data_IF_687238502530
#
_entry.id   IF_687238502530
#
_cell.length_a   1.000
_cell.length_b   1.000
_cell.length_c   1.000
_cell.angle_alpha   90.00
_cell.angle_beta   90.00
_cell.angle_gamma   90.00
#
_symmetry.space_group_name_H-M   'P 1'
#
loop_
_entity.id
_entity.type
_entity.pdbx_description
1 polymer ?
#
# COMPACT_ATOMS: atom_id res chain seq x y z
N UNK A 1 -1.78 6.53 9.12
CA UNK A 1 -0.53 6.10 7.61
C UNK A 1 0.03 4.94 8.74
N UNK A 2 0.43 4.09 7.79
CA UNK A 2 1.26 2.76 8.67
C UNK A 2 2.94 3.03 7.50
N UNK A 3 3.61 3.05 8.27
CA UNK A 3 5.36 3.51 7.64
C UNK A 3 5.00 5.05 7.10
N UNK A 4 6.47 5.65 7.15
CA UNK A 4 6.81 7.09 6.69
C UNK A 4 6.49 7.10 5.69
N UNK A 5 6.15 7.96 4.99
CA UNK A 5 6.32 8.14 3.14
C UNK A 5 6.41 10.12 3.10
N UNK A 6 8.07 9.95 3.31
CA UNK A 6 8.11 11.75 3.64
C UNK A 6 7.09 12.25 2.45
N UNK A 7 7.66 12.52 1.35
CA UNK A 7 6.79 13.35 0.28
C UNK A 7 5.06 13.20 0.58
N UNK A 8 4.26 12.32 0.66
CA UNK A 8 3.07 12.01 1.23
C UNK A 8 2.73 13.33 2.41
N UNK A 9 3.49 12.75 3.43
CA UNK A 9 3.50 13.83 4.73
C UNK A 9 3.83 14.67 4.33
N UNK A 10 4.85 15.59 3.76
CA UNK A 10 4.44 16.96 3.85
C UNK A 10 3.43 17.01 3.29
N UNK A 11 3.00 16.91 2.38
CA UNK A 11 1.72 17.04 1.02
C UNK A 11 0.57 17.04 2.24
N UNK A 12 0.23 16.29 2.98
CA UNK A 12 -0.90 16.35 3.93
C UNK A 12 -0.67 17.78 4.69
N UNK A 13 0.98 17.68 5.50
CA UNK A 13 0.77 18.72 6.23
C UNK A 13 0.80 20.26 5.64
N UNK A 14 1.24 19.86 4.09
CA UNK A 14 0.76 21.31 3.99
C UNK A 14 -0.74 21.85 3.67
N UNK A 15 -2.02 20.94 3.66
CA UNK A 15 -2.63 21.16 3.74
C UNK A 15 -3.67 21.22 5.03
N UNK A 16 -2.80 20.92 6.22
CA UNK A 16 -3.41 21.44 7.15
C UNK A 16 -3.89 20.06 7.49
N UNK A 17 -4.33 18.86 7.19
CA UNK A 17 -5.12 17.82 7.67
C UNK A 17 -4.40 16.91 8.63
N UNK A 18 -5.50 16.49 9.70
CA UNK A 18 -4.93 15.60 10.67
C UNK A 18 -4.48 14.51 10.35
N UNK A 19 -2.68 14.24 10.97
CA UNK A 19 -2.35 12.90 10.44
C UNK A 19 -1.45 11.98 10.94
N UNK A 20 -1.95 10.97 11.58
CA UNK A 20 -1.10 10.16 12.56
C UNK A 20 -0.58 9.05 11.69
N UNK A 21 0.50 8.54 12.38
CA UNK A 21 1.70 7.71 11.36
C UNK A 21 2.17 6.62 12.17
N UNK A 22 1.86 5.68 11.93
CA UNK A 22 2.23 4.32 13.06
C UNK A 22 3.98 3.69 12.36
N UNK A 23 4.79 3.90 13.06
CA UNK A 23 5.68 3.33 12.83
C UNK A 23 6.59 1.86 13.86
N UNK A 24 7.56 1.60 13.06
CA UNK A 24 7.82 0.30 14.14
C UNK A 24 9.02 1.26 15.29
N UNK A 25 9.64 2.25 14.73
CA UNK A 25 11.00 2.77 15.02
C UNK A 25 10.67 3.86 15.99
N UNK A 26 11.08 3.74 17.19
CA UNK A 26 11.23 5.06 18.05
C UNK A 26 11.89 6.16 17.63
N UNK A 27 13.29 6.47 16.91
CA UNK A 27 13.66 7.07 16.44
C UNK A 27 12.19 8.28 15.76
N UNK A 28 11.68 7.69 15.22
CA UNK A 28 10.87 8.90 13.96
C UNK A 28 9.50 9.09 14.89
N UNK A 29 9.54 9.12 16.28
CA UNK A 29 8.33 9.43 17.33
C UNK A 29 8.61 11.40 17.23
N UNK A 30 7.28 11.59 17.09
CA UNK A 30 7.47 13.27 16.52
C UNK A 30 5.58 13.54 16.88
N UNK A 31 5.53 14.77 17.97
CA UNK A 31 4.39 15.35 17.88
C UNK A 31 3.96 16.90 17.36
N UNK A 32 3.34 17.14 16.36
CA UNK A 32 3.57 18.61 15.86
C UNK A 32 2.33 19.13 15.76
N UNK A 33 1.61 19.78 16.39
CA UNK A 33 0.02 20.02 16.47
C UNK A 33 -1.18 18.95 16.13
N UNK A 34 -1.42 18.90 14.88
CA UNK A 34 -2.67 17.69 14.32
C UNK A 34 -1.27 16.43 13.55
N UNK A 35 -0.44 16.90 13.67
CA UNK A 35 0.81 15.34 13.29
C UNK A 35 1.14 14.97 13.81
N UNK A 36 1.16 13.67 14.11
CA UNK A 36 1.52 12.91 15.09
C UNK A 36 2.28 11.17 14.32
N UNK A 37 3.54 11.03 14.94
CA UNK A 37 4.15 9.75 14.55
C UNK A 37 4.25 8.84 15.95
N UNK A 38 4.10 7.93 15.75
CA UNK A 38 3.50 7.08 17.01
C UNK A 38 3.74 5.34 17.13
N UNK A 39 4.16 5.10 17.87
CA UNK A 39 4.50 3.14 17.92
C UNK A 39 3.09 2.55 17.87
N UNK A 40 1.85 3.37 18.35
CA UNK A 40 0.25 2.74 19.00
C UNK A 40 -0.36 2.69 17.69
N UNK A 41 -0.83 1.39 17.13
CA UNK A 41 -1.46 1.08 16.23
C UNK A 41 -3.02 1.08 15.96
N UNK A 42 -3.12 1.66 17.22
CA UNK A 42 -5.06 1.55 18.06
C UNK A 42 -5.08 3.02 17.77
N UNK A 43 -4.14 4.03 17.85
CA UNK A 43 -4.33 5.35 17.22
C UNK A 43 -4.98 5.22 15.73
N UNK A 44 -4.70 4.10 14.73
CA UNK A 44 -5.51 4.46 13.33
C UNK A 44 -7.18 3.84 13.54
N UNK A 45 -7.75 3.47 14.81
CA UNK A 45 -8.71 2.86 14.81
C UNK A 45 -9.69 4.74 14.66
N UNK A 46 -9.58 5.74 15.00
CA UNK A 46 -10.35 6.78 14.71
C UNK A 46 -9.65 7.73 13.39
N UNK A 47 -9.01 7.20 12.82
CA UNK A 47 -8.78 7.05 11.41
C UNK A 47 -9.90 6.84 9.89
N UNK A 48 -10.83 7.92 9.45
CA UNK A 48 -11.47 7.32 8.17
C UNK A 48 -11.32 6.90 6.88
N UNK A 49 -9.81 7.17 6.74
CA UNK A 49 -8.46 6.72 5.65
C UNK A 49 -6.81 6.52 6.34
N UNK A 50 -6.88 5.38 5.25
CA UNK A 50 -5.37 4.96 5.91
C UNK A 50 -4.75 4.42 4.51
N UNK A 51 -3.48 5.20 4.71
CA UNK A 51 -2.41 4.38 3.67
C UNK A 51 -1.42 3.22 4.55
N UNK A 52 -1.08 2.45 3.77
CA UNK A 52 -0.03 1.51 4.19
C UNK A 52 0.74 0.96 3.23
N UNK A 53 1.63 0.80 4.24
CA UNK A 53 3.20 0.54 3.47
C UNK A 53 2.85 -1.16 3.07
N UNK A 54 3.22 -1.68 1.73
CA UNK A 54 3.33 -3.03 1.35
C UNK A 54 4.17 -3.83 2.16
N UNK A 55 5.25 -3.13 2.74
CA UNK A 55 6.39 -3.88 3.42
C UNK A 55 5.84 -4.29 4.89
N UNK A 56 4.17 -4.05 5.06
CA UNK A 56 3.66 -4.83 6.01
C UNK A 56 2.81 -6.13 5.41
N UNK A 57 2.80 -6.58 4.15
CA UNK A 57 2.75 -8.00 3.34
C UNK A 57 4.17 -8.70 4.20
N UNK A 58 5.03 -8.29 3.56
CA UNK A 58 6.34 -8.98 3.51
C UNK A 58 6.69 -9.37 5.07
N UNK A 59 6.84 -8.27 5.90
CA UNK A 59 7.38 -8.47 7.15
C UNK A 59 6.17 -9.07 8.03
N UNK A 60 4.81 -9.60 7.85
CA UNK A 60 3.80 -10.14 8.09
C UNK A 60 3.07 -9.46 9.43
N UNK A 61 3.14 -7.83 9.13
CA UNK A 61 2.84 -6.80 10.47
C UNK A 61 1.07 -7.31 9.74
N UNK A 62 0.47 -7.26 8.86
CA UNK A 62 -0.76 -6.95 8.22
C UNK A 62 -1.75 -7.68 9.17
N UNK A 63 -1.79 -8.64 9.88
CA UNK A 63 -2.37 -9.54 10.19
C UNK A 63 -2.70 -8.82 11.65
N UNK A 64 -1.76 -8.17 12.52
CA UNK A 64 -2.20 -7.25 13.60
C UNK A 64 -2.70 -5.75 13.63
N UNK A 65 -1.95 -4.99 12.28
CA UNK A 65 -3.00 -4.11 12.05
C UNK A 65 -4.42 -4.16 11.43
N UNK A 66 -4.89 -4.88 10.67
CA UNK A 66 -5.94 -4.99 10.46
C UNK A 66 -7.47 -4.90 11.33
N UNK A 67 -7.11 -5.22 12.70
CA UNK A 67 -8.39 -4.96 13.58
C UNK A 67 -8.54 -3.28 13.80
N UNK A 68 -7.46 -2.47 13.84
CA UNK A 68 -7.33 -1.03 13.75
C UNK A 68 -7.46 -0.28 12.56
N UNK A 69 -8.19 -0.95 11.62
CA UNK A 69 -8.47 -0.41 10.33
C UNK A 69 -9.83 -0.46 10.47
N UNK A 70 -10.76 -0.76 11.26
CA UNK A 70 -12.48 -1.33 11.19
C UNK A 70 -13.12 0.22 11.20
N UNK A 71 -12.95 1.34 11.05
CA UNK A 71 -12.94 2.45 11.66
C UNK A 71 -13.01 3.68 10.00
N UNK A 72 -12.33 2.90 8.92
CA UNK A 72 -11.62 3.36 7.77
C UNK A 72 -12.78 3.11 6.89
N UNK A 73 -13.05 3.64 5.94
CA UNK A 73 -14.10 3.61 4.88
C UNK A 73 -12.91 3.60 3.44
N UNK A 74 -11.77 3.87 3.76
CA UNK A 74 -10.93 3.72 2.33
C UNK A 74 -9.61 3.32 3.03
N UNK A 75 -9.21 1.75 2.52
CA UNK A 75 -7.76 1.86 3.13
C UNK A 75 -6.99 0.84 1.67
N UNK A 76 -5.81 1.77 1.65
CA UNK A 76 -5.06 1.97 0.41
C UNK A 76 -3.46 1.29 0.49
N UNK A 77 -3.26 0.28 0.43
CA UNK A 77 -2.03 -0.80 0.84
C UNK A 77 -0.88 -0.50 -0.64
N UNK A 78 -0.08 0.24 -0.45
CA UNK A 78 0.98 0.99 -1.47
C UNK A 78 2.42 0.73 -1.16
N UNK A 79 2.98 0.46 -2.44
CA UNK A 79 4.53 0.28 -2.23
C UNK A 79 4.77 -0.85 -3.68
N UNK A 80 6.02 -0.90 -4.16
CA UNK A 80 6.51 -2.02 -4.99
C UNK A 80 6.63 -3.37 -4.42
N UNK A 81 6.76 -3.66 -3.09
CA UNK A 81 6.07 -4.85 -2.48
C UNK A 81 4.59 -5.43 -2.33
N UNK A 82 3.99 -4.76 -3.20
CA UNK A 82 2.55 -4.99 -3.27
C UNK A 82 2.25 -5.89 -4.95
N UNK A 83 2.33 -7.12 -4.56
CA UNK A 83 2.67 -8.15 -5.81
C UNK A 83 1.75 -9.32 -5.28
N UNK A 84 0.85 -9.53 -5.02
CA UNK A 84 0.31 -10.56 -4.90
C UNK A 84 -1.43 -10.12 -5.37
N UNK A 85 -1.82 -11.10 -5.67
CA UNK A 85 -3.63 -11.65 -5.22
C UNK A 85 -4.27 -11.02 -4.52
N UNK A 86 -5.30 -10.15 -4.95
CA UNK A 86 -6.00 -8.89 -4.26
C UNK A 86 -7.28 -9.54 -3.17
N UNK A 87 -7.84 -10.68 -3.71
CA UNK A 87 -8.68 -11.37 -3.44
C UNK A 87 -8.69 -11.57 -1.34
N UNK A 88 -7.81 -12.07 -0.98
CA UNK A 88 -7.82 -11.93 0.32
C UNK A 88 -7.58 -10.76 1.37
N UNK A 89 -7.16 -9.83 0.55
CA UNK A 89 -6.84 -8.93 1.34
C UNK A 89 -8.39 -7.81 0.77
N UNK A 90 -8.92 -7.73 -0.24
CA UNK A 90 -10.07 -7.27 -0.40
C UNK A 90 -11.42 -7.84 0.67
N UNK A 91 -11.20 -9.10 0.74
CA UNK A 91 -12.49 -10.04 1.38
C UNK A 91 -11.91 -9.53 3.03
N UNK A 92 -11.09 -8.77 3.23
CA UNK A 92 -10.73 -8.42 4.72
C UNK A 92 -10.70 -6.71 5.08
N UNK A 93 -11.32 -5.97 4.25
CA UNK A 93 -11.83 -4.57 4.02
C UNK A 93 -10.75 -3.94 3.24
N UNK A 94 -9.59 -4.13 3.10
CA UNK A 94 -8.72 -3.17 2.06
C UNK A 94 -9.72 -2.81 0.56
N UNK A 95 -9.68 -1.54 0.37
CA UNK A 95 -9.92 -0.96 -0.87
C UNK A 95 -9.51 -0.53 -2.16
N UNK A 96 -8.01 -0.71 -1.73
CA UNK A 96 -7.00 -0.38 -3.03
C UNK A 96 -5.84 -1.13 -2.47
N UNK A 97 -4.84 -1.52 -3.73
CA UNK A 97 -3.88 -1.76 -3.36
C UNK A 97 -3.07 -1.10 -4.72
N UNK A 98 -1.67 -0.84 -4.47
CA UNK A 98 -1.06 0.24 -5.22
C UNK A 98 0.23 -0.57 -5.55
N UNK A 99 0.99 -1.69 -6.59
CA UNK A 99 1.64 -1.89 -6.78
C UNK A 99 2.68 -0.76 -8.25
N UNK A 100 3.58 -1.81 -8.51
CA UNK A 100 4.81 -1.56 -9.63
C UNK A 100 4.81 -3.24 -10.47
N UNK A 101 5.12 -3.42 -11.87
CA UNK A 101 5.02 -4.40 -12.96
C UNK A 101 6.47 -3.47 -13.38
N UNK A 102 7.89 -4.29 -13.53
CA UNK A 102 8.62 -4.11 -13.93
C UNK A 102 8.68 -4.72 -15.62
N UNK A 103 8.83 -3.67 -16.41
CA UNK A 103 8.42 -3.57 -18.31
C UNK A 103 9.43 -3.93 -19.00
N UNK A 104 11.03 -3.82 -18.37
CA UNK A 104 12.02 -3.98 -18.74
C UNK A 104 13.04 -4.60 -17.51
N UNK A 105 13.47 -6.00 -17.47
CA UNK A 105 13.87 -6.29 -16.41
C UNK A 105 15.23 -6.26 -16.96
N UNK A 106 16.00 -5.91 -17.98
CA UNK A 106 17.26 -5.96 -17.89
C UNK A 106 17.85 -4.88 -17.46
N UNK A 107 17.10 -3.39 -17.68
CA UNK A 107 16.70 -2.00 -17.48
C UNK A 107 16.79 -1.99 -15.96
N UNK A 108 15.73 -2.68 -15.47
CA UNK A 108 15.51 -2.89 -13.81
C UNK A 108 16.68 -2.73 -13.02
N UNK A 109 17.44 -4.19 -13.38
CA UNK A 109 18.14 -5.04 -12.45
C UNK A 109 19.14 -4.13 -13.24
N UNK A 110 19.56 -3.55 -14.29
CA UNK A 110 21.03 -2.76 -14.73
C UNK A 110 20.68 -1.38 -12.96
N UNK A 111 19.84 -1.00 -13.74
CA UNK A 111 19.61 0.26 -12.71
C UNK A 111 19.97 0.08 -10.45
N UNK A 112 18.94 -1.58 -10.57
CA UNK A 112 18.86 -1.81 -9.18
C UNK A 112 20.47 -2.21 -9.10
N UNK A 113 20.98 -3.05 -9.64
CA UNK A 113 22.67 -3.10 -9.31
C UNK A 113 23.95 -2.00 -9.09
N UNK A 114 23.04 -0.78 -10.03
CA UNK A 114 24.07 0.11 -9.66
C UNK A 114 23.17 1.21 -8.63
N UNK A 115 22.46 1.00 -8.08
CA UNK A 115 21.53 1.65 -7.24
C UNK A 115 21.20 3.01 -7.25
N UNK A 116 20.97 3.05 -8.82
CA UNK A 116 20.39 4.01 -9.23
C UNK A 116 18.38 4.03 -9.22
N UNK A 117 18.03 5.08 -9.91
CA UNK A 117 16.38 5.19 -10.22
C UNK A 117 16.13 4.07 -10.66
N UNK A 118 15.49 3.21 -10.73
CA UNK A 118 14.72 1.82 -11.68
C UNK A 118 13.26 2.30 -12.04
N UNK A 119 12.57 3.86 -11.50
CA UNK A 119 11.31 3.89 -11.93
C UNK A 119 10.71 3.56 -13.54
N UNK A 120 11.79 4.22 -14.34
CA UNK A 120 11.35 4.27 -16.02
C UNK A 120 11.45 3.17 -16.63
N UNK A 121 11.75 1.72 -16.00
CA UNK A 121 11.95 0.56 -16.09
C UNK A 121 10.84 -0.39 -15.75
N UNK A 122 9.86 0.80 -14.82
CA UNK A 122 8.21 -0.24 -14.71
C UNK A 122 7.00 0.60 -15.03
N UNK A 123 6.04 -0.21 -14.29
CA UNK A 123 4.63 0.72 -14.33
C UNK A 123 4.11 0.44 -13.68
N UNK A 124 3.66 1.69 -12.57
CA UNK A 124 2.26 1.43 -11.29
C UNK A 124 1.34 0.92 -11.81
N UNK A 125 0.37 0.43 -11.28
CA UNK A 125 -1.23 0.19 -11.63
C UNK A 125 -1.83 0.26 -10.04
N UNK A 126 -2.32 0.54 -10.44
CA UNK A 126 -3.40 0.42 -9.05
C UNK A 126 -5.35 -0.37 -9.08
N UNK A 127 -5.21 -1.33 -8.47
CA UNK A 127 -6.41 -1.67 -8.00
C UNK A 127 -7.43 -1.88 -6.98
N UNK A 128 -8.56 -1.72 -7.33
CA UNK A 128 -9.73 -1.09 -6.88
C UNK A 128 -10.45 -2.24 -6.60
N UNK A 129 -11.33 -2.87 -5.51
CA UNK A 129 -11.92 -3.68 -5.23
C UNK A 129 -13.73 -3.78 -6.09
N UNK A 130 -14.06 -2.07 -6.06
CA UNK A 130 -15.21 -1.44 -6.48
C UNK A 130 -15.00 -1.71 -8.20
N UNK A 131 -13.94 -1.21 -8.60
CA UNK A 131 -13.83 -0.67 -9.97
C UNK A 131 -12.95 -1.11 -10.93
N UNK A 132 -11.90 -1.70 -10.16
CA UNK A 132 -10.79 -2.12 -11.73
C UNK A 132 -10.54 -3.59 -11.33
N UNK A 133 -10.88 -4.62 -10.82
CA UNK A 133 -10.36 -5.70 -9.98
C UNK A 133 -11.71 -6.56 -10.38
N UNK A 134 -11.43 -7.42 -11.75
CA UNK A 134 -13.24 -8.74 -11.39
C UNK A 134 -12.90 -9.67 -10.82
N UNK A 135 -12.20 -9.70 -9.54
CA UNK A 135 -11.63 -10.64 -8.84
C UNK A 135 -10.97 -12.04 -9.87
N UNK A 136 -10.22 -12.81 -9.16
CA UNK A 136 -8.90 -14.24 -9.79
C UNK A 136 -9.73 -14.97 -10.73
N UNK A 137 -11.15 -15.21 -10.16
CA UNK A 137 -12.06 -16.18 -10.48
C UNK A 137 -12.33 -16.01 -12.01
N UNK A 138 -12.68 -14.54 -11.57
CA UNK A 138 -13.30 -14.33 -13.40
C UNK A 138 -11.62 -14.20 -14.33
N UNK A 139 -10.78 -13.71 -13.61
CA UNK A 139 -9.66 -13.84 -14.59
C UNK A 139 -9.07 -15.11 -15.27
N UNK A 140 -9.32 -15.97 -14.11
CA UNK A 140 -8.81 -17.61 -14.74
C UNK A 140 -9.95 -17.93 -15.91
N UNK A 141 -11.20 -17.59 -15.53
CA UNK A 141 -11.74 -18.10 -16.56
C UNK A 141 -12.09 -17.47 -18.08
N UNK A 142 -11.39 -16.19 -18.02
CA UNK A 142 -11.06 -15.29 -19.34
C UNK A 142 -10.09 -16.32 -19.74
N UNK A 143 -9.25 -16.40 -19.06
CA UNK A 143 -7.85 -16.62 -19.36
C UNK A 143 -7.66 -18.10 -20.21
N UNK A 144 -9.04 -19.22 -19.75
CA UNK A 144 -9.23 -20.20 -19.90
C UNK A 144 -9.96 -20.81 -21.17
N UNK A 145 -10.86 -19.36 -21.65
CA UNK A 145 -11.70 -19.05 -23.03
C UNK A 145 -10.65 -18.51 -24.15
N UNK A 146 -9.77 -18.33 -23.66
CA UNK A 146 -8.54 -17.83 -24.61
C UNK A 146 -7.73 -18.48 -24.97
N UNK A 147 -7.54 -19.43 -24.24
CA UNK A 147 -6.87 -20.78 -24.99
C UNK A 147 -7.18 -21.60 -25.70
N UNK A 148 -8.95 -22.07 -25.63
CA UNK A 148 -9.47 -22.84 -26.32
C UNK A 148 -10.45 -22.05 -27.54
N UNK A 149 -9.50 -21.35 -28.38
CA UNK A 149 -10.03 -20.22 -29.48
C UNK A 149 -9.00 -20.44 -30.56
#
# INVERSE_FOLDING_TARGET
MVGYFPPLVEQVRQVGLPLTVVELDERWLQQDGQFEVTLEPEKLNDCSKIICTGTVLVNQTIDGLLPCFRNASQIFIVGPTVGCLPDPLFDRGITRLGGCSVLDTVQFLGLWTAQEKWRASTRRYVLSRDSTYPGCSQLLNNATRGLNN
#
